data_IF_752426230670
#
_entry.id   IF_752426230670
#
_cell.length_a   1.000
_cell.length_b   1.000
_cell.length_c   1.000
_cell.angle_alpha   90.00
_cell.angle_beta   90.00
_cell.angle_gamma   90.00
#
_symmetry.space_group_name_H-M   'P 1'
#
loop_
_entity.id
_entity.type
_entity.pdbx_description
1 polymer ?
#
# COMPACT_ATOMS: atom_id res chain seq x y z
N UNK A 1 -20.52 -49.41 4.43
CA UNK A 1 -21.14 -48.41 4.84
C UNK A 1 -19.64 -47.28 5.07
N UNK A 2 -19.48 -46.55 4.73
CA UNK A 2 -18.68 -45.68 4.94
C UNK A 2 -18.85 -44.80 6.36
N UNK A 3 -18.46 -45.22 7.54
CA UNK A 3 -18.58 -44.78 8.71
C UNK A 3 -18.81 -43.10 8.80
N UNK A 4 -19.72 -42.39 9.64
CA UNK A 4 -19.59 -41.03 10.14
C UNK A 4 -18.46 -40.41 9.70
N UNK A 5 -17.68 -40.82 10.81
CA UNK A 5 -16.24 -40.17 11.32
C UNK A 5 -15.32 -40.15 10.27
N UNK A 6 -15.45 -40.43 8.90
CA UNK A 6 -14.89 -40.71 8.13
C UNK A 6 -15.28 -39.37 6.72
N UNK A 7 -16.65 -38.83 7.25
CA UNK A 7 -18.10 -37.87 6.76
C UNK A 7 -17.05 -36.66 7.57
N UNK A 8 -16.66 -36.53 8.75
CA UNK A 8 -16.46 -35.37 9.55
C UNK A 8 -15.21 -35.19 9.51
N UNK A 9 -14.58 -34.46 8.63
CA UNK A 9 -13.58 -34.20 8.50
C UNK A 9 -12.36 -33.06 8.07
N UNK A 10 -11.51 -32.05 8.15
CA UNK A 10 -11.28 -31.14 7.83
C UNK A 10 -11.20 -31.57 6.47
N UNK A 11 -12.04 -30.40 5.19
CA UNK A 11 -12.06 -30.60 3.83
C UNK A 11 -10.44 -30.49 3.44
N UNK A 12 -10.47 -31.70 3.01
CA UNK A 12 -9.36 -31.56 1.91
C UNK A 12 -9.37 -31.17 0.59
N UNK A 13 -8.48 -30.78 0.03
CA UNK A 13 -8.70 -30.38 -1.41
C UNK A 13 -8.34 -31.62 -2.35
N UNK A 14 -9.19 -32.13 -3.36
CA UNK A 14 -9.24 -33.34 -4.09
C UNK A 14 -7.74 -33.18 -5.26
N UNK A 15 -7.53 -32.05 -5.14
CA UNK A 15 -6.18 -31.68 -6.04
C UNK A 15 -5.68 -30.81 -5.24
N UNK A 16 -3.82 -31.26 -4.80
CA UNK A 16 -3.53 -30.68 -4.16
C UNK A 16 -2.08 -29.87 -5.30
N UNK A 17 -2.49 -28.73 -5.88
CA UNK A 17 -1.52 -27.99 -5.77
C UNK A 17 -0.28 -27.82 -4.50
N UNK A 18 0.76 -28.01 -4.56
CA UNK A 18 1.94 -28.18 -3.52
C UNK A 18 2.35 -26.89 -3.42
N UNK A 19 1.47 -26.26 -2.69
CA UNK A 19 2.25 -25.02 -2.03
C UNK A 19 2.82 -25.29 -0.75
N UNK A 20 4.07 -25.14 -1.06
CA UNK A 20 5.00 -25.10 -0.07
C UNK A 20 4.71 -24.30 1.28
N UNK A 21 4.81 -24.05 2.34
CA UNK A 21 4.99 -23.47 3.29
C UNK A 21 6.09 -22.69 3.20
N UNK A 22 7.29 -23.47 2.86
CA UNK A 22 8.98 -22.57 3.18
C UNK A 22 8.66 -21.87 1.93
N UNK A 23 7.85 -22.27 1.09
CA UNK A 23 8.16 -20.70 -0.29
C UNK A 23 7.20 -19.23 -0.23
N UNK A 24 6.32 -19.81 0.96
CA UNK A 24 5.32 -18.55 1.08
C UNK A 24 6.33 -17.62 2.66
N UNK A 25 7.25 -18.44 3.16
CA UNK A 25 7.98 -17.89 4.45
C UNK A 25 9.05 -17.04 3.68
N UNK A 26 9.90 -17.87 2.63
CA UNK A 26 10.99 -16.99 1.83
C UNK A 26 10.39 -16.22 0.94
N UNK A 27 9.38 -16.30 -0.34
CA UNK A 27 8.51 -15.12 0.21
C UNK A 27 8.48 -13.74 0.95
N UNK A 28 7.59 -14.16 1.95
CA UNK A 28 7.34 -13.26 2.67
C UNK A 28 8.43 -12.44 3.91
N UNK A 29 9.84 -13.51 4.09
CA UNK A 29 11.01 -13.04 4.32
C UNK A 29 11.68 -11.97 3.30
N UNK A 30 11.72 -12.29 2.14
CA UNK A 30 12.47 -11.39 1.04
C UNK A 30 11.60 -10.02 0.43
N UNK A 31 10.08 -10.23 0.86
CA UNK A 31 9.78 -9.37 0.35
C UNK A 31 10.04 -7.80 1.91
N UNK A 32 9.97 -8.81 3.01
CA UNK A 32 10.68 -7.34 4.04
C UNK A 32 12.01 -7.01 3.83
N UNK A 33 13.06 -7.91 3.61
CA UNK A 33 14.15 -7.86 3.39
C UNK A 33 13.89 -6.41 1.61
N UNK A 34 13.35 -6.38 1.25
CA UNK A 34 13.61 -5.83 0.06
C UNK A 34 13.05 -4.64 0.29
N UNK A 35 11.92 -3.96 1.92
CA UNK A 35 11.69 -3.32 2.10
C UNK A 35 12.49 -1.96 2.78
N UNK A 36 13.14 -3.00 3.44
CA UNK A 36 14.14 -1.93 4.15
C UNK A 36 15.90 -2.18 3.36
N UNK A 37 15.40 -2.83 2.11
CA UNK A 37 16.87 -2.23 1.29
C UNK A 37 16.55 -1.00 0.85
N UNK A 38 15.84 -0.28 1.07
CA UNK A 38 15.67 0.72 0.39
C UNK A 38 16.40 2.00 0.88
N UNK A 39 17.05 2.91 -0.44
CA UNK A 39 17.58 4.02 0.37
C UNK A 39 17.36 5.19 1.08
N UNK A 40 15.57 5.07 1.43
CA UNK A 40 14.47 5.60 1.95
C UNK A 40 14.56 5.13 3.15
N UNK A 41 15.54 4.94 4.40
CA UNK A 41 15.10 3.95 5.55
C UNK A 41 13.70 3.68 6.24
N UNK A 42 13.23 2.42 6.21
CA UNK A 42 12.05 2.53 6.54
C UNK A 42 12.06 1.73 7.98
N UNK A 43 11.80 2.68 9.33
CA UNK A 43 11.69 2.60 11.07
C UNK A 43 10.65 2.83 11.39
N UNK A 44 10.33 2.41 12.48
CA UNK A 44 9.38 2.33 13.46
C UNK A 44 8.18 1.70 13.38
N UNK A 45 8.26 0.70 12.09
CA UNK A 45 7.38 -0.40 11.87
C UNK A 45 6.80 -1.28 13.23
N UNK A 46 5.24 -2.15 13.16
CA UNK A 46 5.21 -2.93 13.93
C UNK A 46 5.65 -4.44 13.83
N UNK A 47 5.60 -5.10 14.60
CA UNK A 47 6.66 -6.46 14.58
C UNK A 47 6.47 -7.82 13.76
N UNK A 48 5.04 -7.68 13.65
CA UNK A 48 4.35 -8.94 13.48
C UNK A 48 3.60 -8.27 11.43
N UNK A 49 4.27 -8.96 10.78
CA UNK A 49 3.71 -8.89 9.38
C UNK A 49 3.66 -9.86 8.42
N UNK A 50 2.62 -10.04 7.40
CA UNK A 50 1.80 -10.72 6.96
C UNK A 50 2.05 -10.66 5.37
N UNK A 51 1.29 -11.21 4.09
CA UNK A 51 1.23 -11.10 2.93
C UNK A 51 -0.65 -11.21 3.06
N UNK A 52 -0.56 -10.25 2.31
CA UNK A 52 -1.49 -9.86 1.80
C UNK A 52 -1.88 -9.66 -0.07
N UNK A 53 -3.24 -9.98 -0.09
CA UNK A 53 -4.03 -9.68 -1.80
C UNK A 53 -3.64 -8.35 -1.89
N UNK A 54 -2.47 -7.46 -2.01
CA UNK A 54 -2.12 -6.25 -1.98
C UNK A 54 -3.10 -5.48 -0.84
N UNK A 55 -3.07 -4.21 -0.56
CA UNK A 55 -3.54 -3.18 0.50
C UNK A 55 -5.58 -2.82 0.21
N UNK A 56 -5.61 -3.12 -0.98
CA UNK A 56 -7.14 -3.35 -0.65
C UNK A 56 -7.74 -4.54 -0.13
N UNK A 57 -6.79 -5.76 -0.18
CA UNK A 57 -7.26 -6.64 1.03
C UNK A 57 -7.15 -6.12 2.58
N UNK A 58 -5.62 -5.63 2.75
CA UNK A 58 -5.81 -5.39 4.29
C UNK A 58 -6.84 -4.20 4.19
N UNK A 59 -7.02 -3.43 3.30
CA UNK A 59 -8.51 -2.16 3.78
C UNK A 59 -9.74 -2.78 4.34
N UNK A 60 -9.95 -3.94 3.47
CA UNK A 60 -11.33 -4.78 3.59
C UNK A 60 -11.49 -5.22 5.30
N UNK A 61 -10.32 -6.10 5.48
CA UNK A 61 -9.86 -6.31 6.51
C UNK A 61 -9.89 -5.45 7.69
N UNK A 62 -9.62 -4.59 7.82
CA UNK A 62 -9.31 -3.06 8.49
C UNK A 62 -11.18 -2.99 8.98
N UNK A 63 -12.05 -2.70 7.01
CA UNK A 63 -12.98 -2.39 7.78
C UNK A 63 -14.11 -3.41 8.45
N UNK A 64 -13.38 -4.59 8.62
CA UNK A 64 -14.14 -5.59 9.29
C UNK A 64 -14.21 -5.42 10.88
N UNK A 65 -12.62 -4.38 11.35
CA UNK A 65 -12.27 -4.48 12.65
C UNK A 65 -13.44 -3.39 12.83
N UNK A 66 -13.33 -2.09 11.82
CA UNK A 66 -13.59 -1.11 12.81
C UNK A 66 -14.62 -0.57 11.66
N UNK A 67 -15.78 0.68 12.71
CA UNK A 67 -17.25 0.79 12.47
C UNK A 67 -16.93 2.17 11.25
N UNK A 68 -15.74 2.76 11.99
CA UNK A 68 -15.89 4.15 10.86
C UNK A 68 -14.25 4.68 10.83
N UNK A 69 -14.54 4.94 9.69
CA UNK A 69 -12.92 4.81 8.85
C UNK A 69 -12.74 6.70 9.07
N UNK A 70 -11.53 7.36 9.55
CA UNK A 70 -11.21 8.49 9.62
C UNK A 70 -10.14 9.01 8.20
N UNK A 71 -10.56 9.27 7.20
CA UNK A 71 -9.49 10.13 6.43
C UNK A 71 -8.88 11.62 5.97
N UNK A 72 -8.56 11.72 5.48
CA UNK A 72 -7.69 13.40 5.23
C UNK A 72 -8.71 13.29 3.87
N UNK A 73 -9.00 15.15 3.29
CA UNK A 73 -9.41 15.42 1.93
C UNK A 73 -8.76 14.39 0.96
N UNK A 74 -9.16 14.04 0.20
CA UNK A 74 -7.91 13.88 -1.20
C UNK A 74 -7.27 12.60 -0.78
N UNK A 75 -7.98 12.28 0.30
CA UNK A 75 -6.92 10.52 0.23
C UNK A 75 -7.66 8.97 -0.82
N UNK A 76 -7.04 8.29 -0.80
CA UNK A 76 -7.46 7.43 -1.74
C UNK A 76 -8.94 7.01 -2.05
N UNK A 77 -9.75 7.24 -3.23
CA UNK A 77 -11.36 7.09 -2.76
C UNK A 77 -11.93 5.98 -2.79
N UNK A 78 -10.64 4.97 -2.78
CA UNK A 78 -12.08 3.28 -2.09
C UNK A 78 -12.51 3.27 -1.12
N UNK A 79 -11.50 4.45 -0.02
CA UNK A 79 -11.97 4.18 1.00
C UNK A 79 -13.66 4.91 1.24
N UNK A 80 -14.14 5.73 0.61
CA UNK A 80 -15.59 6.51 0.53
C UNK A 80 -16.15 5.35 -0.24
N UNK A 81 -15.69 4.69 -1.18
CA UNK A 81 -16.49 3.98 -2.42
C UNK A 81 -16.71 2.78 -1.34
N UNK A 82 -16.13 2.17 -0.36
CA UNK A 82 -16.33 1.14 0.11
C UNK A 82 -17.32 1.02 1.03
N UNK A 83 -16.86 2.26 1.95
CA UNK A 83 -17.52 2.70 3.10
C UNK A 83 -18.61 3.15 3.42
N UNK A 84 -18.50 3.74 2.81
CA UNK A 84 -19.87 5.04 1.91
C UNK A 84 -19.74 6.12 3.21
N UNK A 85 -20.96 5.80 4.10
CA UNK A 85 -21.33 6.93 5.50
C UNK A 85 -20.37 6.49 6.56
N UNK A 86 -19.74 5.32 6.51
CA UNK A 86 -19.16 5.24 7.47
C UNK A 86 -17.56 5.74 7.71
N UNK A 87 -17.10 6.51 6.31
CA UNK A 87 -16.17 7.35 6.04
C UNK A 87 -16.33 8.65 6.53
N UNK A 88 -15.69 8.70 7.44
CA UNK A 88 -15.92 11.15 7.86
C UNK A 88 -14.20 11.48 7.89
N UNK A 89 -14.11 12.43 7.44
CA UNK A 89 -13.15 13.58 7.78
C UNK A 89 -12.76 14.51 9.18
N UNK A 90 -13.89 14.51 9.82
CA UNK A 90 -13.57 14.17 11.38
C UNK A 90 -13.14 13.39 11.91
N UNK A 91 -11.75 13.63 11.96
CA UNK A 91 -10.76 12.27 12.65
C UNK A 91 -10.95 12.00 13.97
N UNK A 92 -11.95 13.32 14.64
CA UNK A 92 -12.26 12.80 16.36
C UNK A 92 -13.43 11.76 16.19
N UNK A 93 -14.23 11.57 15.65
CA UNK A 93 -15.25 10.65 15.31
C UNK A 93 -15.16 8.98 14.68
N UNK A 94 -13.53 8.86 14.47
CA UNK A 94 -13.06 7.98 13.91
C UNK A 94 -12.62 6.85 15.05
N UNK A 95 -12.86 5.79 14.42
CA UNK A 95 -11.87 4.69 15.32
C UNK A 95 -11.04 4.01 14.89
N UNK A 96 -10.50 4.22 14.07
CA UNK A 96 -9.09 4.51 12.98
C UNK A 96 -9.04 5.29 11.96
N UNK A 97 -7.72 6.17 11.94
CA UNK A 97 -7.61 6.77 10.97
C UNK A 97 -6.55 6.36 9.51
N UNK A 98 -7.01 6.29 8.01
CA UNK A 98 -6.22 5.86 7.39
C UNK A 98 -5.31 7.06 6.51
N UNK A 99 -4.20 6.82 6.05
CA UNK A 99 -3.60 8.14 5.81
C UNK A 99 -2.33 6.92 4.76
N UNK A 100 -2.35 7.64 3.68
CA UNK A 100 -1.42 7.52 2.63
C UNK A 100 0.04 8.02 2.84
N UNK A 101 1.07 7.12 2.07
CA UNK A 101 2.56 8.39 2.48
C UNK A 101 3.22 7.13 1.70
N UNK A 102 3.65 7.84 0.67
CA UNK A 102 2.98 9.52 0.08
C UNK A 102 1.42 9.62 0.59
N UNK A 103 1.05 11.19 0.11
CA UNK A 103 -0.35 11.39 -0.11
C UNK A 103 -1.03 10.88 -1.12
N UNK A 104 -2.20 10.47 -1.73
CA UNK A 104 -3.25 10.01 -1.86
C UNK A 104 -3.41 11.32 -3.18
N UNK A 105 -3.57 12.29 -2.34
CA UNK A 105 -4.15 13.51 -2.65
C UNK A 105 -3.32 14.46 -3.52
N UNK A 106 -1.67 14.38 -3.56
CA UNK A 106 -0.32 15.22 -3.74
C UNK A 106 0.40 14.06 -4.70
N UNK A 107 0.64 12.73 -4.10
CA UNK A 107 2.12 12.23 -3.57
C UNK A 107 3.29 12.68 -3.68
N UNK A 108 3.13 13.58 -1.95
CA UNK A 108 4.28 14.36 -1.41
C UNK A 108 3.88 13.52 0.03
N UNK A 109 5.52 14.18 0.69
CA UNK A 109 5.17 13.24 2.34
C UNK A 109 3.63 13.95 3.33
N UNK A 110 3.55 12.64 3.80
CA UNK A 110 2.15 12.97 4.75
C UNK A 110 2.23 12.85 6.13
N UNK A 111 3.60 13.66 6.66
CA UNK A 111 4.25 13.49 8.00
C UNK A 111 3.16 14.64 8.85
N UNK A 112 3.23 15.81 8.10
CA UNK A 112 1.97 16.57 8.75
C UNK A 112 0.85 15.96 9.00
N UNK A 113 0.27 15.56 8.76
CA UNK A 113 -1.10 14.51 8.24
C UNK A 113 -1.44 13.31 9.66
N UNK A 114 0.34 12.82 9.40
CA UNK A 114 0.17 11.35 10.30
C UNK A 114 0.49 12.51 11.79
N UNK A 115 1.35 13.42 12.16
CA UNK A 115 1.19 14.33 13.34
C UNK A 115 -0.03 14.46 13.96
N UNK A 116 -0.71 15.15 12.68
CA UNK A 116 -2.34 15.54 13.17
C UNK A 116 -3.51 14.44 14.04
N UNK A 117 -2.85 13.42 12.75
CA UNK A 117 -4.03 12.21 13.13
C UNK A 117 -3.57 11.29 14.79
N UNK A 118 -2.25 11.41 15.11
CA UNK A 118 -1.76 10.76 16.20
C UNK A 118 -2.19 11.85 17.75
N UNK A 119 -2.61 13.11 17.40
CA UNK A 119 -3.29 13.43 18.58
C UNK A 119 -4.68 13.60 18.82
N UNK A 120 -5.13 12.35 17.74
CA UNK A 120 -6.58 12.02 18.44
C UNK A 120 -6.63 10.64 19.19
N UNK A 121 -5.41 9.78 19.36
CA UNK A 121 -4.99 8.63 20.25
C UNK A 121 -5.80 7.72 19.75
N UNK A 122 -5.94 7.80 18.20
CA UNK A 122 -6.79 6.89 17.56
C UNK A 122 -5.66 5.60 16.75
N UNK A 123 -6.11 4.76 16.67
CA UNK A 123 -5.37 3.76 15.61
C UNK A 123 -4.97 4.66 14.18
N UNK A 124 -4.04 4.32 13.71
CA UNK A 124 -3.71 4.78 12.63
C UNK A 124 -3.21 3.83 11.61
N UNK A 125 -3.70 3.47 10.36
CA UNK A 125 -3.27 2.74 9.19
C UNK A 125 -2.54 3.93 8.37
N UNK A 126 -1.36 3.32 8.12
CA UNK A 126 -0.85 4.28 7.14
C UNK A 126 -0.96 2.84 6.03
N UNK A 127 -1.05 3.77 5.01
CA UNK A 127 -1.21 3.02 3.36
C UNK A 127 0.42 3.61 2.46
N UNK A 128 1.15 2.57 2.28
CA UNK A 128 2.85 2.97 1.82
C UNK A 128 2.24 2.30 0.05
N UNK A 129 1.29 2.61 -0.82
CA UNK A 129 1.21 1.92 -1.92
C UNK A 129 2.21 2.19 -3.10
N UNK A 130 2.62 4.21 -3.18
CA UNK A 130 3.57 4.51 -3.83
C UNK A 130 4.62 4.25 -3.41
N UNK A 131 5.63 3.23 -1.87
CA UNK A 131 6.89 2.82 -1.93
C UNK A 131 7.42 2.27 -2.79
N UNK A 132 9.04 2.46 -3.45
CA UNK A 132 8.81 2.19 -4.45
C UNK A 132 9.06 2.59 -5.74
N UNK A 133 8.10 3.83 -5.91
CA UNK A 133 7.54 4.74 -6.62
C UNK A 133 8.12 6.26 -6.52
N UNK A 134 8.53 6.35 -4.94
CA UNK A 134 8.52 7.96 -4.93
C UNK A 134 9.94 8.70 -4.04
N UNK A 135 10.90 9.37 -3.94
CA UNK A 135 11.56 10.12 -3.97
C UNK A 135 11.37 10.96 -2.74
N UNK A 136 12.46 11.60 -2.29
CA UNK A 136 12.29 12.47 -0.94
C UNK A 136 11.82 12.64 -0.01
N UNK A 137 11.09 10.78 0.29
CA UNK A 137 9.79 10.91 1.41
C UNK A 137 10.86 9.92 2.27
N UNK A 138 10.49 10.36 3.96
CA UNK A 138 11.07 9.98 4.94
C UNK A 138 9.96 8.96 5.43
N UNK A 139 10.36 7.29 5.87
CA UNK A 139 9.90 6.33 6.06
C UNK A 139 10.16 6.04 7.59
N UNK A 140 10.37 7.16 8.50
CA UNK A 140 10.72 6.99 9.64
C UNK A 140 9.19 6.98 10.68
N UNK A 141 9.04 6.19 11.18
CA UNK A 141 7.52 6.21 11.86
C UNK A 141 7.66 6.26 13.08
N UNK A 142 8.94 6.32 13.71
CA UNK A 142 9.27 5.95 15.51
C UNK A 142 8.53 7.28 16.20
N UNK A 143 8.36 8.44 15.45
CA UNK A 143 7.86 9.76 16.24
C UNK A 143 6.40 9.73 17.00
N UNK A 144 5.37 8.71 16.19
CA UNK A 144 4.27 8.62 15.78
C UNK A 144 3.92 7.28 16.84
N UNK A 145 2.94 7.63 18.08
CA UNK A 145 2.36 6.79 18.87
C UNK A 145 1.60 6.11 18.57
N UNK A 146 0.35 6.03 18.05
CA UNK A 146 -0.74 5.35 17.39
C UNK A 146 -0.79 4.75 16.21
N UNK A 147 0.74 4.64 15.59
CA UNK A 147 0.94 3.55 13.82
C UNK A 147 0.55 2.75 14.83
N UNK A 148 -0.83 1.91 14.20
CA UNK A 148 -1.22 0.48 14.47
C UNK A 148 -0.63 -0.58 13.05
N UNK A 149 -0.72 -0.09 11.86
CA UNK A 149 -0.72 -0.87 10.71
C UNK A 149 -0.07 -0.11 9.63
N UNK A 150 0.93 -0.57 8.98
CA UNK A 150 1.67 -0.13 7.67
C UNK A 150 1.58 -1.01 6.84
N UNK A 151 1.06 -0.96 5.29
CA UNK A 151 1.04 -1.68 4.32
C UNK A 151 1.95 -1.16 3.06
N UNK A 152 2.58 -2.26 2.53
CA UNK A 152 2.90 -2.14 1.64
C UNK A 152 2.52 -3.14 0.33
N UNK A 153 2.98 -2.19 -0.92
CA UNK A 153 2.25 -3.06 -2.28
C UNK A 153 3.22 -2.91 -3.19
N UNK A 154 3.58 -3.74 -4.25
CA UNK A 154 4.10 -4.12 -5.83
C UNK A 154 3.32 -3.89 -6.77
N UNK A 155 2.16 -3.44 -6.52
CA UNK A 155 1.20 -3.07 -7.60
C UNK A 155 1.27 -2.00 -8.46
N UNK A 156 1.94 -0.91 -7.77
CA UNK A 156 2.43 0.28 -8.15
C UNK A 156 3.89 0.54 -8.66
N UNK A 157 4.25 -0.47 -7.94
CA UNK A 157 5.98 -0.27 -8.38
C UNK A 157 6.19 -0.90 -9.04
N UNK A 158 6.07 -2.80 -9.53
CA UNK A 158 6.00 -3.28 -10.97
C UNK A 158 4.99 -3.18 -12.06
N UNK A 159 3.93 -2.26 -11.73
CA UNK A 159 2.72 -2.38 -12.08
C UNK A 159 1.97 -3.61 -12.37
N UNK A 160 2.23 -4.57 -11.29
CA UNK A 160 1.48 -5.74 -11.38
C UNK A 160 -0.08 -5.86 -10.82
N UNK A 161 -0.77 -5.15 -11.22
CA UNK A 161 -2.06 -4.96 -11.06
C UNK A 161 -3.23 -6.23 -10.87
N UNK A 162 -2.62 -7.68 -11.63
CA UNK A 162 -3.23 -8.35 -11.99
C UNK A 162 -3.06 -9.38 -10.70
N UNK A 163 -1.51 -9.28 -10.46
CA UNK A 163 -0.60 -10.23 -9.30
C UNK A 163 -0.64 -9.55 -8.15
N UNK A 164 -1.84 -9.14 -7.78
CA UNK A 164 -1.83 -8.70 -6.09
C UNK A 164 -0.87 -9.07 -4.94
N UNK A 165 0.21 -8.43 -4.34
CA UNK A 165 0.61 -8.81 -3.11
C UNK A 165 1.04 -7.44 -2.48
N UNK A 166 0.79 -7.69 -0.96
CA UNK A 166 1.12 -6.09 -0.26
C UNK A 166 2.19 -6.96 1.08
N UNK A 167 2.23 -6.31 1.53
CA UNK A 167 2.95 -6.83 3.34
C UNK A 167 2.53 -5.92 4.23
N UNK A 168 1.55 -6.28 5.08
CA UNK A 168 1.07 -5.93 5.75
C UNK A 168 1.70 -6.05 7.27
N UNK A 169 2.29 -4.67 7.87
CA UNK A 169 2.81 -4.56 9.47
C UNK A 169 1.63 -4.07 10.22
N UNK A 170 1.85 -5.03 11.27
CA UNK A 170 0.14 -4.64 12.34
C UNK A 170 0.87 -4.92 14.15
N UNK A 171 0.43 -3.86 14.77
CA UNK A 171 0.57 -4.88 16.25
C UNK A 171 -0.22 -5.38 16.75
N UNK A 172 -1.63 -5.70 16.42
CA UNK A 172 -2.96 -6.17 16.50
C UNK A 172 -2.80 -7.53 15.94
N UNK A 173 -3.94 -8.48 15.71
CA UNK A 173 -4.56 -9.79 15.44
C UNK A 173 -5.37 -9.48 13.90
N UNK A 174 -4.52 -9.47 12.79
CA UNK A 174 -5.79 -9.36 11.73
C UNK A 174 -6.11 -10.74 11.16
N UNK A 175 -7.68 -10.22 10.25
CA UNK A 175 -7.96 -11.88 9.96
C UNK A 175 -7.13 -12.48 9.34
N UNK A 176 -5.92 -12.12 8.43
CA UNK A 176 -4.81 -12.88 7.56
C UNK A 176 -3.54 -13.20 8.49
N UNK A 177 -3.75 -12.74 9.77
CA UNK A 177 -2.54 -14.16 10.53
C UNK A 177 -3.78 -15.57 10.96
N UNK A 178 -5.04 -15.58 10.94
CA UNK A 178 -5.79 -16.59 10.75
C UNK A 178 -5.41 -17.77 9.81
N UNK A 179 -5.50 -17.00 8.53
CA UNK A 179 -5.32 -17.56 7.35
C UNK A 179 -3.91 -18.35 7.40
N UNK A 180 -2.85 -17.36 7.85
CA UNK A 180 -1.65 -17.84 7.69
C UNK A 180 -1.41 -18.73 8.73
N UNK A 181 -1.86 -19.00 9.93
CA UNK A 181 -1.79 -19.99 10.99
C UNK A 181 -2.81 -21.66 10.58
N UNK A 182 -4.06 -21.25 9.92
CA UNK A 182 -4.57 -22.08 9.39
C UNK A 182 -4.32 -23.13 8.32
N UNK A 183 -2.84 -22.33 7.42
CA UNK A 183 -2.03 -22.88 6.51
C UNK A 183 -2.57 -23.16 5.02
N UNK A 184 -3.90 -21.43 5.00
CA UNK A 184 -4.41 -21.42 3.84
C UNK A 184 -4.45 -19.74 3.18
N UNK A 185 -2.28 -19.53 3.63
CA UNK A 185 -2.07 -18.21 3.35
C UNK A 185 -1.84 -17.56 1.66
N UNK A 186 -1.87 -16.81 1.80
CA UNK A 186 -2.27 -15.98 0.23
C UNK A 186 -1.12 -16.36 -0.27
N UNK A 187 -0.53 -16.49 -1.21
CA UNK A 187 0.32 -16.89 -2.14
C UNK A 187 0.00 -16.66 -3.70
N UNK A 188 -0.83 -16.44 -4.02
CA UNK A 188 -1.25 -15.69 -5.68
C UNK A 188 -0.41 -14.58 -5.78
N UNK A 189 0.59 -14.05 -7.05
CA UNK A 189 1.07 -12.96 -6.74
C UNK A 189 2.47 -13.50 -6.27
N UNK A 190 2.97 -14.01 -5.39
CA UNK A 190 4.19 -14.33 -4.61
C UNK A 190 4.87 -15.47 -5.49
N UNK A 191 5.16 -15.70 -6.43
CA UNK A 191 5.67 -16.56 -7.36
C UNK A 191 6.27 -15.45 -8.44
N UNK A 192 5.09 -14.45 -9.11
CA UNK A 192 5.40 -13.65 -9.90
C UNK A 192 6.54 -12.33 -9.56
N UNK A 193 6.42 -11.97 -8.20
CA UNK A 193 7.38 -11.03 -7.72
C UNK A 193 8.42 -11.78 -6.98
N UNK A 194 8.36 -12.84 -6.98
CA UNK A 194 10.16 -13.21 -6.52
C UNK A 194 10.56 -13.18 -6.96
N UNK A 195 11.18 -13.32 -8.21
CA UNK A 195 12.45 -13.05 -9.06
C UNK A 195 12.77 -11.42 -9.27
N UNK A 196 11.83 -10.84 -9.34
CA UNK A 196 11.50 -8.85 -9.35
C UNK A 196 12.34 -8.72 -8.34
N UNK A 197 11.69 -9.29 -7.07
CA UNK A 197 12.45 -8.70 -5.83
C UNK A 197 14.08 -8.48 -5.84
N UNK A 198 14.17 -9.67 -6.74
CA UNK A 198 16.05 -9.97 -6.27
C UNK A 198 16.64 -9.00 -7.57
N UNK A 199 15.74 -9.32 -8.65
CA UNK A 199 16.65 -8.12 -10.08
C UNK A 199 16.04 -6.41 -9.67
N UNK A 200 15.34 -5.85 -8.94
CA UNK A 200 15.38 -4.59 -8.77
C UNK A 200 15.38 -4.32 -7.42
N UNK A 201 16.03 -3.15 -7.12
CA UNK A 201 15.79 -2.78 -5.74
C UNK A 201 14.52 -2.07 -5.23
N UNK A 202 13.99 -1.39 -4.20
CA UNK A 202 13.18 -0.29 -3.94
C UNK A 202 12.93 0.73 -4.76
N UNK A 203 14.19 1.34 -5.38
CA UNK A 203 14.47 2.37 -6.04
C UNK A 203 14.61 2.77 -7.05
N UNK A 204 14.94 1.63 -7.93
CA UNK A 204 15.00 1.52 -9.17
C UNK A 204 14.35 1.70 -10.52
N UNK A 205 12.71 2.30 -9.76
CA UNK A 205 11.53 2.74 -10.43
C UNK A 205 12.23 4.31 -10.43
N UNK A 206 12.41 4.56 -9.31
CA UNK A 206 12.70 6.23 -9.24
C UNK A 206 14.17 6.66 -9.98
N UNK A 207 14.95 6.01 -10.03
CA UNK A 207 16.69 5.91 -10.72
C UNK A 207 16.26 5.65 -12.48
N UNK A 208 15.04 5.04 -12.63
CA UNK A 208 14.95 4.81 -14.04
C UNK A 208 14.02 6.17 -14.11
N UNK A 209 13.14 6.43 -14.00
CA UNK A 209 11.89 7.52 -14.53
C UNK A 209 11.98 8.90 -13.75
N UNK A 210 12.70 8.81 -12.76
CA UNK A 210 12.83 10.37 -12.10
C UNK A 210 13.09 11.11 -12.88
N UNK A 211 13.89 11.29 -13.47
CA UNK A 211 14.29 12.61 -14.81
C UNK A 211 13.10 12.59 -15.89
N UNK A 212 12.92 11.57 -16.41
CA UNK A 212 11.67 11.62 -17.40
C UNK A 212 10.66 12.16 -16.69
N UNK A 213 10.20 12.44 -15.51
CA UNK A 213 8.92 13.03 -14.91
C UNK A 213 9.21 14.04 -15.02
N UNK A 214 10.86 14.95 -14.50
CA UNK A 214 10.87 16.41 -14.26
C UNK A 214 10.87 16.83 -15.70
N UNK A 215 11.55 16.30 -16.70
CA UNK A 215 11.37 16.46 -18.39
C UNK A 215 9.45 16.50 -18.78
N UNK A 216 8.97 15.46 -18.39
CA UNK A 216 7.66 15.77 -18.68
C UNK A 216 6.76 17.03 -18.04
N UNK A 217 6.94 17.16 -17.02
CA UNK A 217 5.95 18.27 -15.36
C UNK A 217 7.15 19.36 -15.90
N UNK A 218 7.98 19.92 -17.08
CA UNK A 218 8.51 21.28 -17.62
C UNK A 218 7.75 20.97 -18.95
N UNK A 219 7.72 20.46 -19.65
CA UNK A 219 7.12 20.86 -20.66
C UNK A 219 5.12 20.77 -20.74
N UNK A 220 4.97 19.82 -19.83
CA UNK A 220 3.65 20.72 -19.42
C UNK A 220 3.39 21.66 -18.37
N UNK A 221 4.64 22.84 -18.07
CA UNK A 221 4.45 23.71 -16.85
C UNK A 221 3.85 23.31 -15.91
N UNK A 222 3.93 21.34 -15.21
CA UNK A 222 3.66 21.82 -13.85
C UNK A 222 4.85 21.26 -13.27
N UNK A 223 4.40 20.96 -11.66
CA UNK A 223 5.39 21.08 -10.81
C UNK A 223 5.50 19.38 -10.69
N UNK A 224 6.63 18.94 -10.29
CA UNK A 224 6.72 17.83 -9.85
C UNK A 224 6.70 16.96 -8.55
N UNK A 225 6.01 16.11 -8.17
CA UNK A 225 5.33 15.43 -6.96
C UNK A 225 6.85 14.32 -6.66
N UNK A 226 6.92 14.00 -5.65
CA UNK A 226 7.42 13.18 -5.15
C UNK A 226 7.71 11.35 -5.45
N UNK A 227 6.42 11.18 -5.38
CA UNK A 227 5.53 10.27 -6.43
C UNK A 227 5.81 10.49 -8.01
N UNK A 228 6.87 9.69 -8.58
CA UNK A 228 7.32 9.78 -9.96
C UNK A 228 5.89 9.59 -11.16
N UNK A 229 5.00 9.07 -10.46
CA UNK A 229 4.02 8.96 -11.43
C UNK A 229 2.95 10.60 -11.54
N UNK A 230 3.33 11.30 -10.83
CA UNK A 230 2.42 12.81 -10.82
C UNK A 230 3.05 14.26 -10.83
N UNK A 231 2.48 15.09 -11.70
CA UNK A 231 2.96 16.11 -11.51
C UNK A 231 1.28 16.79 -10.71
N UNK A 232 1.74 18.19 -10.48
CA UNK A 232 0.74 19.20 -9.67
C UNK A 232 0.52 20.53 -10.24
N UNK A 233 -0.57 20.80 -10.39
CA UNK A 233 -0.90 22.26 -10.82
C UNK A 233 -1.78 22.53 -9.70
N UNK A 234 -2.40 24.42 -9.65
CA UNK A 234 -3.17 24.98 -9.08
C UNK A 234 -4.30 25.91 -9.79
N UNK A 235 -3.72 25.51 -11.33
CA UNK A 235 -4.53 26.47 -12.59
C UNK A 235 -6.24 25.71 -12.73
N UNK A 236 -7.10 26.27 -13.20
CA UNK A 236 -8.41 26.36 -13.32
C UNK A 236 -8.66 25.44 -14.62
N UNK A 237 -7.32 24.89 -15.20
CA UNK A 237 -6.89 24.78 -16.48
C UNK A 237 -7.16 22.92 -16.19
N UNK A 238 -6.93 22.16 -15.20
CA UNK A 238 -6.69 20.94 -14.87
C UNK A 238 -7.46 21.05 -13.49
N UNK A 239 -8.41 21.51 -13.11
CA UNK A 239 -9.51 21.47 -11.90
C UNK A 239 -10.04 20.70 -11.79
N UNK A 240 -10.46 19.90 -13.14
CA UNK A 240 -11.03 18.21 -13.45
C UNK A 240 -10.42 17.42 -12.69
N UNK A 241 -8.85 17.05 -12.37
CA UNK A 241 -8.27 16.37 -11.83
C UNK A 241 -7.82 17.25 -10.26
N UNK A 242 -8.81 17.65 -9.60
CA UNK A 242 -8.66 17.89 -8.03
C UNK A 242 -8.82 17.11 -7.26
N UNK A 243 -7.88 16.99 -6.16
CA UNK A 243 -7.70 15.97 -4.87
C UNK A 243 -7.46 16.59 -4.07
N UNK A 244 -8.56 16.90 -2.90
CA UNK A 244 -8.14 17.84 -1.94
C UNK A 244 -7.77 19.69 -2.50
N UNK A 245 -6.66 20.32 -2.01
CA UNK A 245 -6.27 21.14 -2.42
C UNK A 245 -5.48 21.62 -3.80
N UNK A 246 -4.92 20.38 -4.12
CA UNK A 246 -4.51 20.40 -5.94
C UNK A 246 -4.83 19.35 -6.43
N UNK A 247 -4.73 20.36 -7.94
CA UNK A 247 -4.53 19.09 -9.52
C UNK A 247 -3.40 18.37 -9.25
N UNK A 248 -3.87 16.98 -9.34
CA UNK A 248 -2.99 16.21 -8.61
C UNK A 248 -2.98 15.13 -10.94
N UNK A 249 -2.35 15.37 -11.79
CA UNK A 249 -2.44 14.85 -12.64
C UNK A 249 -1.28 13.22 -12.82
N UNK A 250 -1.86 12.22 -13.24
CA UNK A 250 -1.55 11.03 -13.24
C UNK A 250 -0.57 11.10 -14.92
N UNK A 251 0.70 11.49 -14.78
CA UNK A 251 1.24 11.23 -16.18
C UNK A 251 2.10 9.84 -16.49
N UNK A 252 2.00 8.67 -15.54
CA UNK A 252 2.37 7.68 -15.65
C UNK A 252 2.57 6.98 -17.29
N UNK A 253 1.33 7.87 -17.96
CA UNK A 253 1.02 7.15 -19.57
C UNK A 253 2.37 7.94 -20.47
N UNK A 254 2.62 8.86 -20.32
CA UNK A 254 3.35 9.89 -20.67
C UNK A 254 4.95 9.28 -20.70
N UNK A 255 4.97 8.74 -19.29
CA UNK A 255 6.48 8.07 -18.82
C UNK A 255 6.64 7.15 -19.87
N UNK A 256 5.59 6.30 -19.41
CA UNK A 256 5.82 5.10 -20.92
C UNK A 256 6.30 4.90 -22.43
N UNK A 257 5.24 6.36 -22.81
CA UNK A 257 5.63 6.41 -24.28
C UNK A 257 6.97 7.07 -24.63
N UNK A 258 7.99 7.74 -23.37
CA UNK A 258 8.90 8.75 -23.43
C UNK A 258 10.15 7.64 -23.78
N UNK A 259 9.76 6.07 -22.95
CA UNK A 259 11.09 5.24 -23.41
C UNK A 259 10.75 4.24 -25.06
N UNK A 260 9.67 4.33 -25.79
CA UNK A 260 9.36 4.06 -26.48
C UNK A 260 9.52 5.14 -28.16
N UNK A 261 10.75 6.07 -27.93
CA UNK A 261 11.33 6.86 -28.54
C UNK A 261 12.89 6.90 -28.73
#
# INVERSE_FOLDING_TARGET
MISSDKIIGPAKPIITENVNMGDYIKFKNKFNTWIHSSVQSVIGLPKKYYIVSGLTDAFNQTYALYNKIGIFEGEYGYHKLAMKDRVTTDLSQADIIIISHPFSGDGMSSHDKIKIADTYNKPIFIDCAFFGICRNINFDFTPYKNIHSVGFSLSKTFGSGLHRVGLLYTSDSYPVEVYEKSMYPFVAGAEHHYDLLDKMSPDSMVEKYGEIQKTICKELNIVPSDTILFGLDNSIEYSRYKRGDTNRLCISYLIASYNNV
#
